data_IF_422561706563
#
_entry.id   IF_422561706563
#
_cell.length_a   1.000
_cell.length_b   1.000
_cell.length_c   1.000
_cell.angle_alpha   90.00
_cell.angle_beta   90.00
_cell.angle_gamma   90.00
#
_symmetry.space_group_name_H-M   'P 1'
#
loop_
_entity.id
_entity.type
_entity.pdbx_description
1 polymer ?
#
# COMPACT_ATOMS: atom_id res chain seq x y z
N UNK A 1 -20.78 -6.84 22.38
CA UNK A 1 -19.59 -6.45 21.32
C UNK A 1 -18.93 -5.76 22.30
N UNK A 2 -17.55 -6.59 21.75
CA UNK A 2 -15.93 -6.17 22.60
C UNK A 2 -15.42 -5.29 21.29
N UNK A 3 -14.44 -4.62 22.07
CA UNK A 3 -13.12 -4.19 21.58
C UNK A 3 -12.06 -5.36 21.55
N UNK A 4 -10.85 -4.88 19.95
CA UNK A 4 -10.11 -6.16 20.38
C UNK A 4 -9.11 -5.14 21.18
N UNK A 5 -7.87 -5.66 21.08
CA UNK A 5 -6.50 -5.02 21.94
C UNK A 5 -5.63 -5.30 20.70
N UNK A 6 -5.43 -3.77 20.22
CA UNK A 6 -6.16 -2.28 20.65
C UNK A 6 -7.02 -1.95 20.07
N UNK A 7 -8.36 -1.34 20.91
CA UNK A 7 -9.27 -1.56 20.16
C UNK A 7 -9.92 -0.21 19.41
N UNK A 8 -8.93 0.92 19.90
CA UNK A 8 -8.82 2.63 19.20
C UNK A 8 -7.84 2.46 18.58
N UNK A 9 -7.60 2.63 17.24
CA UNK A 9 -6.24 3.10 16.01
C UNK A 9 -6.87 4.50 15.70
N UNK A 10 -5.53 5.06 16.21
CA UNK A 10 -5.43 6.55 15.08
C UNK A 10 -5.93 5.98 13.10
N UNK A 11 -6.63 6.51 12.80
CA UNK A 11 -6.19 6.29 10.84
C UNK A 11 -5.84 7.97 10.75
N UNK A 12 -6.09 9.01 11.25
CA UNK A 12 -5.37 10.23 10.66
C UNK A 12 -6.06 11.76 11.34
N UNK A 13 -5.50 12.76 10.83
CA UNK A 13 -6.54 13.51 11.21
C UNK A 13 -6.42 15.08 10.11
N UNK A 14 -7.41 15.84 10.08
CA UNK A 14 -6.99 17.18 9.00
C UNK A 14 -6.99 18.10 9.83
N UNK A 15 -5.95 18.67 9.66
CA UNK A 15 -5.47 19.89 10.53
C UNK A 15 -5.55 21.45 9.41
N UNK A 16 -6.61 21.32 8.69
CA UNK A 16 -6.33 21.92 7.55
C UNK A 16 -7.78 23.16 7.80
N UNK A 17 -7.62 24.12 7.73
CA UNK A 17 -8.82 25.36 7.85
C UNK A 17 -9.23 25.34 9.25
N UNK A 18 -10.38 26.27 9.46
CA UNK A 18 -10.96 26.73 11.20
C UNK A 18 -11.38 25.68 11.53
N UNK A 19 -11.73 24.21 11.16
CA UNK A 19 -12.24 22.93 11.76
C UNK A 19 -11.33 21.78 11.70
N UNK A 20 -10.28 22.04 12.14
CA UNK A 20 -9.49 19.84 12.49
C UNK A 20 -10.52 19.06 12.70
N UNK A 21 -10.34 18.15 12.25
CA UNK A 21 -11.09 16.21 11.95
C UNK A 21 -9.80 15.71 12.77
N UNK A 22 -10.20 14.60 13.17
CA UNK A 22 -9.43 13.68 13.66
C UNK A 22 -10.21 12.25 13.42
N UNK A 23 -9.76 10.94 12.61
CA UNK A 23 -10.57 10.08 12.61
C UNK A 23 -9.54 8.76 13.37
N UNK A 24 -10.76 7.88 14.51
CA UNK A 24 -10.02 6.96 14.79
C UNK A 24 -11.23 5.34 14.22
N UNK A 25 -10.40 4.75 14.19
CA UNK A 25 -10.79 3.12 13.96
C UNK A 25 -11.38 1.98 15.09
N UNK A 26 -12.41 1.63 15.46
CA UNK A 26 -13.02 1.08 16.65
C UNK A 26 -12.69 -0.51 16.16
N UNK A 27 -12.39 -0.75 16.56
CA UNK A 27 -11.28 -2.76 16.28
C UNK A 27 -12.11 -3.19 17.09
N UNK A 28 -13.14 -4.37 16.65
CA UNK A 28 -13.63 -5.25 17.65
C UNK A 28 -13.14 -6.40 17.30
N UNK A 29 -13.47 -7.55 18.35
CA UNK A 29 -12.71 -8.59 18.34
C UNK A 29 -13.39 -9.39 17.23
N UNK A 30 -14.43 -9.49 16.38
CA UNK A 30 -15.07 -10.14 15.60
C UNK A 30 -14.27 -9.41 14.09
N UNK A 31 -13.10 -8.84 14.39
CA UNK A 31 -12.81 -8.22 13.01
C UNK A 31 -13.83 -6.85 12.33
N UNK A 32 -14.89 -6.96 12.63
CA UNK A 32 -15.25 -5.96 12.18
C UNK A 32 -15.04 -4.49 12.88
N UNK A 33 -15.08 -3.26 11.86
CA UNK A 33 -14.63 -2.34 12.13
C UNK A 33 -15.91 -1.32 12.40
N UNK A 34 -15.54 -0.60 13.11
CA UNK A 34 -15.96 1.30 13.49
C UNK A 34 -15.26 2.52 12.61
N UNK A 35 -16.14 3.42 12.92
CA UNK A 35 -15.46 4.67 13.01
C UNK A 35 -15.57 5.79 14.01
N UNK A 36 -14.69 6.53 14.87
CA UNK A 36 -14.87 7.59 15.24
C UNK A 36 -14.23 8.75 14.68
N UNK A 37 -15.45 9.94 14.14
CA UNK A 37 -14.75 10.79 14.34
C UNK A 37 -15.15 12.27 14.53
N UNK A 38 -14.03 13.09 15.08
CA UNK A 38 -14.03 14.10 16.20
C UNK A 38 -13.86 15.23 14.97
N UNK A 39 -14.26 16.37 15.86
CA UNK A 39 -13.99 17.91 15.22
C UNK A 39 -13.73 18.75 16.48
N UNK A 40 -12.38 19.72 16.41
CA UNK A 40 -12.36 20.50 16.92
C UNK A 40 -13.74 21.49 16.98
N UNK A 41 -14.39 22.08 18.29
CA UNK A 41 -15.22 22.75 18.53
C UNK A 41 -14.73 24.54 18.69
N UNK A 42 -15.36 25.59 18.72
CA UNK A 42 -14.66 26.96 18.65
C UNK A 42 -13.83 27.34 19.90
N UNK A 43 -14.01 26.61 20.95
CA UNK A 43 -12.98 26.22 21.99
C UNK A 43 -12.01 25.80 22.05
N UNK A 44 -11.91 25.14 21.11
CA UNK A 44 -10.39 24.38 20.69
C UNK A 44 -10.53 22.97 20.99
N UNK A 45 -11.69 22.68 21.86
CA UNK A 45 -11.76 21.25 22.49
C UNK A 45 -12.24 20.49 21.37
N UNK A 46 -11.63 18.86 21.11
CA UNK A 46 -12.00 17.76 20.29
C UNK A 46 -13.52 16.91 20.93
N UNK A 47 -14.81 17.38 19.82
CA UNK A 47 -15.78 16.76 20.33
C UNK A 47 -16.48 15.23 19.51
N UNK A 48 -17.01 14.66 19.43
CA UNK A 48 -17.29 13.82 18.93
C UNK A 48 -18.10 14.48 17.89
N UNK A 49 -18.06 13.90 16.18
CA UNK A 49 -18.79 14.49 15.20
C UNK A 49 -19.80 13.54 15.11
N UNK A 50 -19.24 12.24 14.34
CA UNK A 50 -19.70 11.39 14.19
C UNK A 50 -19.49 9.93 14.57
N UNK A 51 -20.63 8.90 15.17
CA UNK A 51 -19.73 7.08 15.67
C UNK A 51 -20.75 6.09 14.38
N UNK A 52 -19.60 6.14 13.46
CA UNK A 52 -20.54 4.83 12.49
C UNK A 52 -19.79 3.58 13.55
N UNK A 53 -21.07 2.39 13.57
CA UNK A 53 -20.77 1.18 14.20
C UNK A 53 -21.33 0.63 13.10
N UNK A 54 -20.32 -0.64 12.81
CA UNK A 54 -20.72 -2.16 11.72
C UNK A 54 -22.06 -2.29 12.09
N UNK A 55 -23.14 -2.97 11.19
CA UNK A 55 -24.04 -3.25 11.19
C UNK A 55 -24.13 -5.00 11.81
N UNK A 56 -25.00 -5.09 12.61
CA UNK A 56 -25.45 -6.67 13.05
C UNK A 56 -24.78 -7.47 12.11
N UNK A 57 -24.98 -7.61 10.86
CA UNK A 57 -24.64 -8.53 9.71
C UNK A 57 -23.00 -8.34 9.43
N UNK A 58 -22.70 -7.38 9.48
CA UNK A 58 -21.23 -7.17 9.17
C UNK A 58 -20.11 -7.58 11.07
N UNK A 59 -20.66 -7.49 11.86
CA UNK A 59 -20.20 -8.38 12.85
C UNK A 59 -20.35 -9.76 13.26
N UNK A 60 -21.17 -10.31 11.99
CA UNK A 60 -21.29 -11.82 11.77
C UNK A 60 -19.94 -12.65 11.06
N UNK A 61 -19.88 -11.36 9.80
CA UNK A 61 -19.29 -12.18 8.48
C UNK A 61 -17.93 -11.42 8.16
N UNK A 62 -16.79 -11.28 9.41
CA UNK A 62 -15.87 -10.52 9.12
C UNK A 62 -15.98 -9.71 8.35
N UNK A 63 -17.05 -8.71 8.02
CA UNK A 63 -16.67 -7.89 6.53
C UNK A 63 -16.19 -6.50 7.43
N UNK A 64 -15.49 -5.73 6.27
CA UNK A 64 -15.09 -4.46 6.32
C UNK A 64 -16.31 -3.35 5.98
N UNK A 65 -16.96 -2.62 7.46
CA UNK A 65 -18.16 -1.84 7.07
C UNK A 65 -17.96 -1.13 6.00
N UNK A 66 -19.49 -1.22 5.07
CA UNK A 66 -19.59 -0.68 3.72
C UNK A 66 -19.15 1.06 3.71
N UNK A 67 -18.62 1.53 4.40
CA UNK A 67 -18.31 2.59 4.97
C UNK A 67 -17.09 2.92 4.17
N UNK A 68 -15.94 2.62 3.97
CA UNK A 68 -14.94 2.55 3.46
C UNK A 68 -14.86 3.14 2.35
N UNK A 69 -15.54 2.77 1.58
CA UNK A 69 -16.12 3.14 0.26
C UNK A 69 -16.46 4.60 -0.07
N UNK A 70 -17.42 5.14 1.05
CA UNK A 70 -17.64 6.84 0.34
C UNK A 70 -17.05 7.25 1.20
N UNK A 71 -15.85 7.81 1.37
CA UNK A 71 -14.91 8.33 2.35
C UNK A 71 -13.66 7.70 2.03
N UNK A 72 -12.85 9.12 1.39
CA UNK A 72 -11.65 9.25 1.18
C UNK A 72 -10.54 8.76 1.85
N UNK A 73 -10.82 9.18 3.13
CA UNK A 73 -9.51 8.56 4.04
C UNK A 73 -9.76 7.28 4.43
N UNK A 74 -11.04 6.49 4.34
CA UNK A 74 -11.25 5.35 4.74
C UNK A 74 -10.93 4.18 3.56
N UNK A 75 -11.08 4.40 2.03
CA UNK A 75 -10.40 4.52 0.96
C UNK A 75 -8.79 4.22 1.00
N UNK A 76 -8.21 4.99 1.56
CA UNK A 76 -6.75 5.39 1.94
C UNK A 76 -6.26 4.11 2.42
N UNK A 77 -7.14 4.37 4.14
CA UNK A 77 -6.73 3.46 5.33
C UNK A 77 -7.04 1.66 4.50
N UNK A 78 -8.12 1.52 3.42
CA UNK A 78 -8.39 -0.01 3.34
C UNK A 78 -7.24 -0.42 2.24
N UNK A 79 -6.84 0.57 1.50
CA UNK A 79 -5.77 0.46 0.41
C UNK A 79 -4.44 -0.09 1.34
N UNK A 80 -4.02 0.33 2.09
CA UNK A 80 -3.04 0.56 2.75
C UNK A 80 -3.25 -0.89 3.91
N UNK A 81 -3.39 -1.04 4.63
CA UNK A 81 -4.18 -1.99 5.05
C UNK A 81 -3.87 -3.49 4.06
N UNK A 82 -5.06 -3.42 3.14
CA UNK A 82 -4.20 -4.62 2.07
C UNK A 82 -3.05 -4.98 1.51
N UNK A 83 -2.33 -3.80 1.39
CA UNK A 83 -0.81 -3.37 0.89
C UNK A 83 0.02 -4.05 1.93
N UNK A 84 -0.25 -3.78 3.46
CA UNK A 84 0.62 -4.35 4.29
C UNK A 84 0.49 -5.54 4.70
N UNK A 85 -0.80 -6.26 4.04
CA UNK A 85 -0.58 -7.44 4.33
C UNK A 85 -0.25 -8.32 2.90
N UNK A 86 0.23 -7.74 2.13
CA UNK A 86 0.88 -8.07 0.91
C UNK A 86 -0.50 -8.66 0.02
N UNK A 87 -2.06 -8.44 0.64
CA UNK A 87 -3.00 -8.84 -0.23
C UNK A 87 -3.16 -7.84 -1.27
N UNK A 88 -2.48 -8.30 -2.73
CA UNK A 88 -2.67 -7.43 -4.08
C UNK A 88 -4.24 -7.64 -4.41
N UNK A 89 -4.59 -8.48 -4.13
CA UNK A 89 -6.17 -8.71 -4.91
C UNK A 89 -7.10 -7.61 -4.28
N UNK A 90 -7.22 -7.61 -2.42
CA UNK A 90 -7.70 -6.63 -1.60
C UNK A 90 -7.71 -5.63 -1.90
N UNK A 91 -6.03 -5.20 -2.29
CA UNK A 91 -5.80 -3.97 -2.43
C UNK A 91 -6.07 -2.91 -3.52
N UNK A 92 -6.21 -4.43 -4.49
CA UNK A 92 -6.44 -3.70 -6.05
C UNK A 92 -8.06 -3.05 -5.98
N UNK A 93 -9.07 -3.85 -5.33
CA UNK A 93 -10.51 -3.18 -4.78
C UNK A 93 -10.94 -1.98 -4.92
N UNK A 94 -9.52 -1.19 -4.31
CA UNK A 94 -9.53 0.27 -3.96
C UNK A 94 -9.13 0.98 -4.73
N UNK A 95 -8.52 0.63 -6.15
CA UNK A 95 -7.74 1.49 -7.09
C UNK A 95 -8.77 1.32 -8.24
N UNK A 96 -8.57 2.50 -8.98
CA UNK A 96 -9.07 2.74 -10.43
C UNK A 96 -7.91 2.62 -11.08
N UNK A 97 -8.17 1.43 -11.69
CA UNK A 97 -7.14 0.12 -12.84
C UNK A 97 -7.03 1.26 -13.78
N UNK A 98 -7.62 1.98 -14.37
CA UNK A 98 -7.37 3.10 -15.60
C UNK A 98 -6.33 3.93 -15.44
N UNK A 99 -6.17 4.58 -13.77
CA UNK A 99 -5.09 5.35 -13.86
C UNK A 99 -3.83 4.67 -13.03
N UNK A 100 -4.27 3.45 -11.72
CA UNK A 100 -2.90 3.19 -11.49
C UNK A 100 -2.98 1.82 -12.15
N UNK A 101 -1.61 1.10 -12.59
CA UNK A 101 -1.65 0.04 -13.27
C UNK A 101 -0.79 -0.90 -11.76
N UNK A 102 -1.44 -2.41 -11.99
CA UNK A 102 -1.69 -3.13 -11.09
C UNK A 102 -0.09 -3.78 -10.96
N UNK A 103 1.02 -3.39 -11.40
CA UNK A 103 2.53 -3.16 -11.19
C UNK A 103 2.79 -2.64 -9.93
N UNK A 104 2.03 -1.32 -10.01
CA UNK A 104 2.35 -0.12 -8.77
C UNK A 104 1.26 -0.92 -7.75
N UNK A 105 0.47 -1.45 -7.84
CA UNK A 105 -0.09 -2.09 -6.55
C UNK A 105 0.79 -3.64 -6.19
N UNK A 106 1.35 -4.32 -6.82
CA UNK A 106 1.99 -5.43 -6.70
C UNK A 106 3.51 -4.79 -6.01
N UNK A 107 3.82 -4.01 -6.98
CA UNK A 107 5.51 -3.54 -6.24
C UNK A 107 4.86 -3.00 -4.53
N UNK A 108 3.69 -2.03 -4.45
CA UNK A 108 3.55 -1.74 -3.40
C UNK A 108 3.79 -2.52 -2.21
N UNK A 109 2.91 -3.98 -2.35
CA UNK A 109 2.67 -5.27 -1.80
C UNK A 109 3.83 -5.66 -1.44
N UNK A 110 4.85 -5.72 -2.20
CA UNK A 110 6.35 -6.50 -2.60
C UNK A 110 6.99 -5.50 -1.50
N UNK A 111 7.24 -4.14 -1.97
CA UNK A 111 8.25 -3.29 -0.72
C UNK A 111 7.38 -3.47 0.60
N UNK A 112 6.44 -3.57 1.11
CA UNK A 112 5.87 -3.53 2.34
C UNK A 112 5.95 -5.08 3.16
N UNK A 113 6.30 -5.73 2.36
CA UNK A 113 7.05 -7.33 2.50
C UNK A 113 8.20 -6.84 3.15
N UNK A 114 9.21 -7.07 2.29
CA UNK A 114 10.36 -7.28 1.55
C UNK A 114 10.99 -5.83 2.85
N UNK A 115 10.48 -4.75 2.78
CA UNK A 115 10.92 -3.89 3.99
C UNK A 115 10.53 -3.60 5.25
N UNK A 116 9.60 -4.52 5.36
CA UNK A 116 8.49 -5.07 6.64
C UNK A 116 8.18 -3.47 7.23
N UNK A 117 7.59 -3.18 5.98
CA UNK A 117 7.28 -1.45 6.70
C UNK A 117 5.85 -1.85 7.32
N UNK A 118 5.36 -0.85 8.22
CA UNK A 118 4.10 -0.53 8.59
C UNK A 118 3.59 0.62 8.69
N UNK A 119 2.32 0.78 8.80
CA UNK A 119 2.13 2.45 9.10
C UNK A 119 2.88 2.72 10.34
N UNK A 120 2.55 4.42 10.51
CA UNK A 120 3.19 4.87 12.16
C UNK A 120 2.07 4.51 12.77
N UNK A 121 2.24 4.07 13.90
CA UNK A 121 1.19 4.24 15.03
C UNK A 121 0.65 5.92 15.75
N UNK A 122 1.32 6.69 15.44
CA UNK A 122 1.37 7.74 16.17
C UNK A 122 -0.02 8.94 15.04
N UNK A 123 0.46 9.09 13.87
CA UNK A 123 0.18 9.87 12.60
C UNK A 123 -0.32 8.91 11.56
N UNK A 124 -0.96 7.83 10.89
CA UNK A 124 -0.66 6.65 9.93
C UNK A 124 -0.65 7.26 8.60
N UNK A 125 -1.90 8.43 8.69
CA UNK A 125 -2.26 9.14 7.54
C UNK A 125 -2.79 10.88 7.74
N UNK A 126 -2.03 11.34 7.49
CA UNK A 126 -2.55 12.78 6.95
C UNK A 126 -2.78 13.74 5.61
N UNK A 127 -3.93 14.34 5.64
CA UNK A 127 -4.57 14.90 4.69
C UNK A 127 -3.99 15.95 4.16
N UNK A 128 -3.67 16.01 2.80
CA UNK A 128 -2.57 16.92 2.26
C UNK A 128 -3.77 18.10 1.62
N UNK A 129 -4.44 17.45 0.84
CA UNK A 129 -5.80 18.19 0.83
C UNK A 129 -7.33 17.59 0.49
N UNK A 130 -7.98 18.26 0.78
CA UNK A 130 -9.57 17.28 0.13
C UNK A 130 -10.12 18.88 -0.45
N UNK A 131 -10.89 17.88 -1.54
CA UNK A 131 -11.94 18.30 -2.61
C UNK A 131 -13.30 17.74 -2.66
N UNK A 132 -14.54 18.51 -3.20
CA UNK A 132 -15.44 17.28 -3.57
C UNK A 132 -15.26 15.79 -4.40
N UNK A 133 -14.47 15.85 -5.05
CA UNK A 133 -14.04 15.21 -5.77
C UNK A 133 -13.06 14.31 -6.34
N UNK A 134 -11.54 15.12 -5.11
CA UNK A 134 -10.13 14.10 -5.21
C UNK A 134 -9.74 14.87 -3.56
N UNK A 135 -9.38 14.05 -3.07
CA UNK A 135 -8.03 14.19 -2.18
C UNK A 135 -7.25 13.64 -1.97
N UNK A 136 -6.07 14.34 -1.40
CA UNK A 136 -4.43 13.93 -1.79
C UNK A 136 -4.22 13.64 -0.07
N UNK A 137 -3.03 12.64 0.58
CA UNK A 137 -2.91 12.14 1.93
C UNK A 137 -1.54 11.51 1.14
N UNK A 138 -0.53 11.68 2.94
CA UNK A 138 0.37 11.64 3.25
C UNK A 138 0.28 10.01 4.02
N UNK A 139 0.84 9.24 3.63
CA UNK A 139 0.73 7.97 4.62
C UNK A 139 2.16 7.45 5.51
N UNK A 140 2.18 7.86 6.56
CA UNK A 140 3.41 7.51 6.96
C UNK A 140 3.99 6.14 7.39
N UNK A 141 5.34 6.04 7.24
CA UNK A 141 5.51 4.87 7.37
C UNK A 141 6.60 4.71 8.64
N UNK A 142 6.69 3.36 9.32
CA UNK A 142 7.89 3.28 9.96
C UNK A 142 8.53 1.71 9.19
N UNK A 143 9.88 1.30 10.11
CA UNK A 143 10.46 0.26 9.99
C UNK A 143 9.90 -1.11 10.72
N UNK A 144 10.64 -2.02 11.02
CA UNK A 144 9.91 -3.01 11.64
C UNK A 144 10.98 -3.05 13.06
N UNK A 145 11.83 -1.91 13.13
CA UNK A 145 11.88 -1.18 14.64
C UNK A 145 11.49 0.17 15.24
N UNK A 146 10.33 0.58 14.36
CA UNK A 146 9.85 1.88 14.74
C UNK A 146 10.03 3.02 14.46
N UNK A 147 11.25 2.98 13.35
CA UNK A 147 11.97 4.20 12.98
C UNK A 147 11.23 4.88 11.84
N UNK A 148 10.94 5.68 11.45
CA UNK A 148 10.61 6.34 10.27
C UNK A 148 11.10 5.65 9.35
N UNK A 149 10.34 5.50 8.11
CA UNK A 149 11.01 4.75 6.91
C UNK A 149 10.00 5.83 5.82
N UNK A 150 10.03 6.95 5.79
CA UNK A 150 9.27 7.30 4.44
C UNK A 150 7.85 7.67 4.69
N UNK A 151 7.01 8.22 3.55
CA UNK A 151 5.74 8.28 3.23
C UNK A 151 5.46 7.51 1.74
N UNK A 152 4.45 7.53 1.58
CA UNK A 152 3.80 7.16 0.45
C UNK A 152 2.99 8.30 0.13
N UNK A 153 2.73 9.20 -1.12
CA UNK A 153 1.45 9.49 -1.37
C UNK A 153 0.81 8.82 -2.25
N UNK A 154 -0.51 9.47 -2.04
CA UNK A 154 -1.87 8.63 -2.41
C UNK A 154 -2.53 10.13 -2.59
N UNK A 155 -3.40 9.58 -4.38
CA UNK A 155 -4.38 10.98 -4.04
C UNK A 155 -5.54 9.43 -4.54
N UNK A 156 -6.66 10.50 -4.11
CA UNK A 156 -8.03 9.31 -4.25
C UNK A 156 -8.79 10.34 -4.76
N UNK A 157 -9.57 10.01 -6.01
CA UNK A 157 -10.81 10.37 -6.93
C UNK A 157 -11.89 9.83 -6.84
N UNK A 158 -12.72 10.67 -7.10
CA UNK A 158 -14.36 10.22 -7.59
C UNK A 158 -14.66 9.72 -8.64
N UNK A 159 -14.47 8.19 -8.97
CA UNK A 159 -15.31 7.66 -10.40
C UNK A 159 -16.31 7.00 -9.78
N UNK A 160 -17.26 7.53 -10.94
CA UNK A 160 -18.56 6.73 -10.81
C UNK A 160 -19.30 6.75 -9.35
N UNK A 161 -19.16 8.05 -8.91
CA UNK A 161 -19.60 8.20 -7.46
C UNK A 161 -18.88 7.55 -6.39
N UNK A 162 -17.92 6.49 -7.29
CA UNK A 162 -17.20 6.04 -5.54
C UNK A 162 -15.60 6.26 -5.76
N UNK A 163 -15.23 6.64 -4.22
CA UNK A 163 -13.72 7.30 -4.17
C UNK A 163 -13.02 5.68 -4.71
N UNK A 164 -11.81 5.99 -5.31
CA UNK A 164 -11.14 5.21 -5.50
C UNK A 164 -9.72 5.54 -5.30
N UNK A 165 -8.25 5.13 -5.34
CA UNK A 165 -7.10 5.49 -5.38
C UNK A 165 -6.90 5.42 -6.97
N UNK A 166 -6.39 7.00 -7.05
CA UNK A 166 -5.99 7.21 -8.71
C UNK A 166 -4.74 7.73 -8.92
N UNK A 167 -4.00 8.01 -8.05
CA UNK A 167 -2.57 7.95 -8.00
C UNK A 167 -1.68 7.47 -6.72
N UNK A 168 -0.59 6.56 -6.94
CA UNK A 168 0.78 6.66 -5.75
C UNK A 168 1.82 6.77 -6.23
N UNK A 169 2.35 7.79 -5.66
CA UNK A 169 3.90 7.98 -5.00
C UNK A 169 4.56 7.69 -3.76
N UNK A 170 5.47 6.89 -4.94
CA UNK A 170 6.55 5.87 -3.81
C UNK A 170 8.10 6.56 -3.99
N UNK A 171 8.46 7.16 -4.49
CA UNK A 171 9.49 7.68 -4.53
C UNK A 171 10.02 8.20 -3.17
N UNK A 172 9.62 8.86 -1.89
CA UNK A 172 10.07 8.62 -0.70
C UNK A 172 10.18 7.62 -0.08
N UNK A 173 9.39 6.31 -0.54
CA UNK A 173 9.33 4.98 0.36
C UNK A 173 10.81 4.64 -0.89
N UNK A 174 10.77 4.19 -2.05
CA UNK A 174 12.00 3.84 -2.39
C UNK A 174 13.13 4.39 -2.14
N UNK A 175 13.64 5.70 -1.52
CA UNK A 175 14.75 6.23 -1.38
C UNK A 175 14.78 6.05 0.03
N UNK A 176 13.39 5.80 1.35
CA UNK A 176 13.72 5.56 2.43
C UNK A 176 14.32 3.68 2.30
N UNK A 177 13.90 2.93 1.22
CA UNK A 177 13.97 1.54 1.12
C UNK A 177 15.29 1.10 0.90
N UNK A 178 16.41 1.83 -0.90
CA UNK A 178 17.41 1.95 -1.08
C UNK A 178 18.91 2.45 0.33
N UNK A 179 18.38 3.71 1.10
CA UNK A 179 19.22 3.82 1.91
C UNK A 179 18.88 2.78 3.27
N UNK A 180 18.49 1.82 3.27
CA UNK A 180 18.80 1.06 4.17
C UNK A 180 19.40 -0.35 3.95
N UNK A 181 19.36 -0.64 2.85
CA UNK A 181 20.22 -1.75 2.04
C UNK A 181 21.48 -1.42 1.81
N UNK A 182 21.50 -0.35 2.02
CA UNK A 182 23.31 -0.23 2.20
C UNK A 182 23.84 0.04 0.66
N UNK A 183 24.49 0.52 0.19
CA UNK A 183 25.06 0.69 -1.07
C UNK A 183 25.86 -0.85 -1.65
N UNK A 184 25.70 -1.77 -0.86
CA UNK A 184 25.69 -3.33 -1.20
C UNK A 184 25.32 -3.57 -2.31
N UNK A 185 25.62 -5.00 -3.18
CA UNK A 185 25.72 -5.68 -4.10
C UNK A 185 23.75 -5.94 -4.29
N UNK A 186 22.63 -5.84 -2.92
CA UNK A 186 21.62 -5.50 -2.97
C UNK A 186 20.33 -4.76 -2.80
N UNK A 187 20.43 -3.78 -4.16
CA UNK A 187 19.65 -2.97 -4.60
C UNK A 187 18.84 -3.46 -4.98
N UNK A 188 18.23 -3.90 -4.58
CA UNK A 188 16.72 -4.55 -4.91
C UNK A 188 15.61 -3.32 -5.71
N UNK A 189 14.92 -3.45 -6.89
CA UNK A 189 14.13 -2.53 -7.14
C UNK A 189 13.15 -3.41 -7.79
N UNK A 190 11.86 -3.33 -7.28
CA UNK A 190 11.03 -4.76 -7.18
C UNK A 190 10.54 -4.36 -9.01
N UNK A 191 10.32 -3.04 -9.45
CA UNK A 191 9.95 -2.50 -10.61
C UNK A 191 10.64 -1.61 -11.09
N UNK A 192 10.88 -1.96 -12.02
CA UNK A 192 11.59 -0.91 -12.94
C UNK A 192 10.68 -0.29 -14.13
N UNK A 193 10.74 0.94 -14.34
CA UNK A 193 9.99 1.90 -15.15
C UNK A 193 10.80 1.37 -16.68
N UNK A 194 10.05 0.36 -17.29
CA UNK A 194 10.32 0.06 -18.53
C UNK A 194 10.33 1.48 -19.66
N UNK A 195 10.87 1.83 -20.26
CA UNK A 195 10.63 3.20 -21.53
C UNK A 195 10.19 2.70 -22.55
N UNK A 196 10.30 1.49 -23.05
CA UNK A 196 9.20 0.90 -24.09
C UNK A 196 7.67 0.77 -23.72
N UNK A 197 7.66 0.81 -22.61
CA UNK A 197 6.28 1.00 -21.64
C UNK A 197 5.79 -0.62 -21.43
N UNK A 198 4.52 -0.81 -20.27
CA UNK A 198 4.68 -1.43 -19.52
C UNK A 198 5.40 -1.82 -18.11
N UNK A 199 5.46 -2.87 -17.91
CA UNK A 199 5.95 -2.89 -16.55
C UNK A 199 6.97 -4.24 -16.44
N UNK A 200 7.82 -3.55 -15.22
CA UNK A 200 8.65 -4.82 -15.44
C UNK A 200 9.42 -5.20 -13.82
N UNK A 201 9.41 -6.65 -13.74
CA UNK A 201 9.98 -6.88 -12.39
C UNK A 201 11.10 -7.68 -12.49
N UNK A 202 12.63 -6.97 -11.96
CA UNK A 202 13.77 -7.46 -12.32
C UNK A 202 13.90 -8.56 -11.02
N UNK A 203 14.14 -9.22 -10.97
CA UNK A 203 14.91 -10.36 -9.97
C UNK A 203 16.25 -10.34 -9.98
N UNK A 204 16.46 -10.58 -9.15
CA UNK A 204 18.57 -11.02 -8.84
C UNK A 204 18.81 -12.20 -8.44
N UNK A 205 19.95 -12.66 -8.96
CA UNK A 205 20.30 -13.87 -8.01
C UNK A 205 21.35 -13.79 -7.81
N UNK A 206 22.08 -14.70 -6.90
CA UNK A 206 23.78 -14.27 -6.06
C UNK A 206 24.37 -14.74 -7.04
N UNK A 207 25.61 -14.81 -6.92
CA UNK A 207 26.74 -15.53 -7.89
C UNK A 207 26.46 -16.47 -8.32
N UNK A 208 26.86 -16.88 -9.41
CA UNK A 208 26.84 -17.81 -9.99
C UNK A 208 25.38 -19.16 -9.68
N UNK A 209 24.45 -18.48 -9.45
CA UNK A 209 23.25 -18.35 -9.04
C UNK A 209 21.86 -18.85 -10.06
N UNK A 210 21.58 -19.68 -10.27
CA UNK A 210 20.15 -20.10 -11.62
C UNK A 210 18.87 -20.42 -10.60
N UNK A 211 18.98 -20.35 -9.31
CA UNK A 211 17.98 -21.01 -8.46
C UNK A 211 17.42 -19.72 -8.07
N UNK A 212 16.18 -19.70 -7.64
CA UNK A 212 15.40 -18.35 -7.31
C UNK A 212 15.26 -18.50 -5.50
N UNK A 213 15.77 -17.71 -5.22
CA UNK A 213 15.68 -17.26 -3.39
C UNK A 213 13.88 -17.40 -3.34
N UNK A 214 13.41 -17.45 -1.90
CA UNK A 214 12.65 -17.99 -1.04
C UNK A 214 11.86 -16.24 -1.44
N UNK A 215 12.74 -15.41 -1.58
CA UNK A 215 11.91 -13.67 -1.31
C UNK A 215 11.11 -13.59 -3.38
N UNK A 216 12.49 -13.99 -4.03
CA UNK A 216 11.96 -14.31 -5.74
C UNK A 216 10.93 -15.30 -6.15
N UNK A 217 10.70 -16.02 -5.33
CA UNK A 217 9.97 -16.96 -5.15
C UNK A 217 8.03 -15.91 -4.66
N UNK A 218 8.12 -15.58 -3.34
CA UNK A 218 7.05 -14.76 -3.42
C UNK A 218 6.90 -13.54 -3.99
N UNK A 219 7.33 -13.00 -4.63
CA UNK A 219 7.26 -11.71 -5.45
C UNK A 219 7.05 -12.16 -6.59
N UNK A 220 7.54 -13.33 -7.51
CA UNK A 220 6.71 -14.33 -8.47
C UNK A 220 5.34 -14.32 -8.81
N UNK A 221 4.98 -14.66 -7.56
CA UNK A 221 3.28 -15.28 -6.93
C UNK A 221 2.28 -13.84 -6.50
N UNK A 222 2.84 -12.80 -6.45
CA UNK A 222 2.21 -11.57 -6.33
C UNK A 222 2.04 -10.87 -7.80
N UNK A 223 3.07 -10.90 -8.45
CA UNK A 223 2.82 -10.68 -10.13
C UNK A 223 1.66 -11.51 -10.73
N UNK A 224 2.05 -13.23 -10.38
CA UNK A 224 1.16 -14.17 -11.18
C UNK A 224 -0.17 -13.81 -11.06
N UNK A 225 -0.38 -13.22 -9.42
CA UNK A 225 -1.86 -13.08 -9.04
C UNK A 225 -2.15 -11.94 -9.96
N UNK A 226 -1.63 -10.63 -10.13
CA UNK A 226 -1.53 -9.51 -11.23
C UNK A 226 -1.90 -9.94 -12.38
N UNK A 227 -0.86 -10.90 -13.02
CA UNK A 227 -0.98 -11.23 -13.79
C UNK A 227 -2.52 -12.18 -14.58
N UNK A 228 -2.88 -13.14 -13.58
CA UNK A 228 -4.04 -13.76 -13.57
C UNK A 228 -5.37 -13.18 -13.38
N UNK A 229 -5.62 -12.03 -13.33
CA UNK A 229 -6.42 -10.60 -13.29
C UNK A 229 -6.11 -9.81 -14.43
N UNK A 230 -5.91 -10.16 -15.51
CA UNK A 230 -5.74 -8.84 -16.99
C UNK A 230 -5.15 -10.50 -17.63
N UNK A 231 -6.17 -10.85 -18.63
CA UNK A 231 -6.08 -11.58 -19.60
C UNK A 231 -5.09 -11.35 -20.74
N UNK A 232 -5.50 -10.07 -20.81
CA UNK A 232 -4.58 -9.50 -22.08
C UNK A 232 -3.32 -8.83 -21.97
N UNK A 233 -2.98 -9.35 -20.44
CA UNK A 233 -1.25 -9.06 -20.55
C UNK A 233 -0.74 -9.66 -20.91
N UNK A 234 0.58 -9.61 -21.75
CA UNK A 234 1.49 -10.76 -22.15
C UNK A 234 2.81 -10.92 -21.21
N UNK A 235 3.63 -11.94 -21.04
CA UNK A 235 4.54 -11.66 -19.91
C UNK A 235 5.84 -12.28 -21.06
N UNK A 236 6.57 -11.27 -20.66
CA UNK A 236 8.26 -11.17 -21.47
C UNK A 236 8.93 -11.98 -20.95
N UNK A 237 9.71 -13.16 -20.95
CA UNK A 237 10.67 -12.85 -19.83
C UNK A 237 12.00 -13.16 -20.43
N UNK A 238 13.24 -12.30 -20.16
CA UNK A 238 14.54 -12.39 -20.21
C UNK A 238 15.19 -12.32 -19.16
N UNK A 239 15.94 -13.22 -19.45
CA UNK A 239 17.68 -13.22 -18.51
C UNK A 239 18.96 -12.69 -18.68
N UNK A 240 19.37 -12.23 -17.82
CA UNK A 240 20.72 -11.58 -18.16
C UNK A 240 21.36 -12.26 -17.16
N UNK A 241 23.00 -11.83 -17.81
CA UNK A 241 24.01 -11.71 -16.80
C UNK A 241 25.58 -10.71 -16.73
N UNK A 242 26.16 -10.83 -15.73
CA UNK A 242 26.93 -9.80 -16.00
C UNK A 242 28.15 -9.76 -16.94
N UNK A 243 29.34 -9.07 -17.41
CA UNK A 243 30.31 -9.41 -17.83
C UNK A 243 31.61 -9.95 -17.43
N UNK A 244 31.42 -10.86 -16.39
CA UNK A 244 32.01 -11.75 -15.45
C UNK A 244 31.80 -13.37 -16.10
N UNK A 245 33.19 -13.69 -16.97
CA UNK A 245 32.85 -15.57 -17.59
C UNK A 245 33.16 -14.83 -19.02
N UNK A 246 32.82 -16.43 -19.41
CA UNK A 246 33.00 -16.49 -20.63
C UNK A 246 31.50 -16.39 -21.47
N UNK A 247 31.27 -16.17 -22.43
CA UNK A 247 30.18 -15.61 -23.02
C UNK A 247 29.23 -17.15 -23.06
N UNK A 248 29.93 -18.24 -23.24
CA UNK A 248 28.77 -19.37 -23.44
C UNK A 248 28.81 -19.65 -21.86
N UNK A 249 29.39 -19.59 -20.84
CA UNK A 249 28.84 -19.75 -19.93
C UNK A 249 27.87 -18.87 -19.41
N UNK A 250 27.94 -17.86 -19.32
CA UNK A 250 26.84 -16.47 -19.78
C UNK A 250 25.20 -16.83 -20.30
N UNK A 251 25.60 -17.48 -21.46
CA UNK A 251 24.30 -17.77 -22.40
C UNK A 251 24.03 -18.95 -21.61
N UNK A 252 24.52 -19.68 -21.13
CA UNK A 252 23.82 -20.99 -20.33
C UNK A 252 23.08 -20.47 -18.83
N UNK A 253 23.75 -19.66 -18.19
CA UNK A 253 23.36 -18.99 -16.78
C UNK A 253 22.00 -17.80 -17.27
N UNK A 254 21.88 -17.56 -18.74
CA UNK A 254 20.88 -16.49 -18.42
C UNK A 254 19.36 -17.18 -18.96
N UNK A 255 19.35 -18.64 -19.82
CA UNK A 255 18.40 -19.16 -19.89
C UNK A 255 17.70 -20.14 -18.83
#
# INVERSE_FOLDING_TARGET
IRLSSPGITSIGANNQGDNPTARYTLNFSSGARGYLDMKRNDKQQWTLDTLTLPSKQDLAKDKVAPMAMNDPMGIVSSFMDAVAKADFRGARKFVDGTKVQDATVAGLCILFEEGAFRLREDAPIKTAYEAPTNAGFFVHLQDAQGRKAGNVGLTVAKTDGQWLVAEASLDSMLEAYTKRQGAGDDIFIPIVKNPQGGDSLALFFGFNEDTLSKRSERQLQIVAEAIKMDSGKKLEISGHTDDVGSERYNQGLSE
#
